data_IF_799828500101
#
_entry.id   IF_799828500101
#
_cell.length_a   1.000
_cell.length_b   1.000
_cell.length_c   1.000
_cell.angle_alpha   90.00
_cell.angle_beta   90.00
_cell.angle_gamma   90.00
#
_symmetry.space_group_name_H-M   'P 1'
#
loop_
_entity.id
_entity.type
_entity.pdbx_description
1 polymer ?
#
# COMPACT_ATOMS: atom_id res chain seq x y z
N UNK A 1 11.21 -19.63 -83.72
CA UNK A 1 10.62 -20.38 -82.22
C UNK A 1 11.34 -20.25 -81.00
N UNK A 2 10.37 -19.33 -80.14
CA UNK A 2 10.37 -19.40 -78.27
C UNK A 2 11.81 -19.01 -77.89
N UNK A 3 11.66 -17.93 -76.95
CA UNK A 3 10.89 -17.20 -75.78
C UNK A 3 11.69 -16.15 -75.34
N UNK A 4 10.68 -15.13 -74.84
CA UNK A 4 11.70 -14.16 -74.10
C UNK A 4 11.18 -15.16 -73.16
N UNK A 5 12.17 -14.84 -71.67
CA UNK A 5 11.62 -14.63 -70.46
C UNK A 5 12.77 -13.90 -69.94
N UNK A 6 11.91 -12.98 -69.15
CA UNK A 6 12.66 -11.76 -68.62
C UNK A 6 13.50 -12.55 -67.13
N UNK A 7 14.49 -12.39 -66.39
CA UNK A 7 14.43 -12.28 -64.83
C UNK A 7 15.35 -11.08 -64.39
N UNK A 8 14.12 -10.07 -63.91
CA UNK A 8 14.55 -9.72 -62.35
C UNK A 8 14.91 -10.34 -61.42
N UNK A 9 16.46 -10.76 -60.42
CA UNK A 9 16.16 -10.41 -59.29
C UNK A 9 16.91 -9.31 -58.69
N UNK A 10 15.68 -8.60 -58.01
CA UNK A 10 16.29 -7.63 -57.02
C UNK A 10 16.78 -7.81 -55.65
N UNK A 11 17.44 -7.15 -55.39
CA UNK A 11 18.33 -7.74 -54.44
C UNK A 11 17.04 -7.56 -53.07
N UNK A 12 17.28 -8.10 -52.37
CA UNK A 12 16.08 -8.26 -50.74
C UNK A 12 17.51 -7.55 -49.46
N UNK A 13 17.94 -6.40 -49.22
CA UNK A 13 18.46 -6.27 -48.08
C UNK A 13 17.81 -6.57 -47.26
N UNK A 14 18.10 -7.56 -46.00
CA UNK A 14 17.51 -8.35 -45.08
C UNK A 14 18.28 -6.91 -44.27
N UNK A 15 17.12 -6.18 -43.63
CA UNK A 15 17.19 -5.65 -42.42
C UNK A 15 16.64 -6.36 -41.28
N UNK A 16 17.10 -6.89 -40.58
CA UNK A 16 17.40 -7.40 -38.80
C UNK A 16 16.95 -6.47 -38.45
N UNK A 17 15.35 -6.16 -37.74
CA UNK A 17 15.21 -5.27 -36.84
C UNK A 17 15.14 -6.26 -35.59
N UNK A 18 16.46 -5.78 -34.87
CA UNK A 18 16.60 -6.52 -33.41
C UNK A 18 15.39 -5.50 -32.49
N UNK A 19 14.42 -6.53 -32.44
CA UNK A 19 13.56 -5.80 -31.33
C UNK A 19 13.99 -6.24 -30.01
N UNK A 20 14.29 -4.69 -29.39
CA UNK A 20 14.72 -5.10 -27.88
C UNK A 20 13.84 -5.89 -27.30
N UNK A 21 14.49 -6.98 -27.13
CA UNK A 21 13.17 -8.64 -25.79
C UNK A 21 13.17 -7.45 -24.93
N UNK A 22 12.15 -7.17 -24.49
CA UNK A 22 11.92 -6.90 -23.18
C UNK A 22 12.05 -7.43 -22.02
N UNK A 23 13.06 -6.92 -20.94
CA UNK A 23 13.71 -7.04 -20.24
C UNK A 23 12.44 -8.01 -19.37
N UNK A 24 12.64 -9.04 -18.80
CA UNK A 24 11.89 -9.63 -18.31
C UNK A 24 12.76 -9.08 -16.64
N UNK A 25 11.67 -8.02 -15.95
CA UNK A 25 12.22 -7.20 -14.84
C UNK A 25 12.20 -8.68 -13.39
N UNK A 26 13.20 -9.08 -13.51
CA UNK A 26 13.67 -10.26 -12.78
C UNK A 26 13.24 -9.30 -11.22
N UNK A 27 11.84 -9.25 -10.32
CA UNK A 27 11.67 -9.06 -9.16
C UNK A 27 12.57 -10.06 -7.65
N UNK A 28 12.77 -9.37 -6.92
CA UNK A 28 13.78 -10.44 -5.94
C UNK A 28 12.26 -10.99 -5.58
N UNK A 29 13.02 -11.72 -4.91
CA UNK A 29 11.90 -13.04 -3.78
C UNK A 29 11.95 -12.23 -2.56
N UNK A 30 11.29 -12.18 -1.41
CA UNK A 30 10.78 -11.51 -0.46
C UNK A 30 12.46 -11.92 0.54
N UNK A 31 13.09 -10.96 1.18
CA UNK A 31 13.98 -10.95 1.86
C UNK A 31 13.35 -12.24 2.69
N UNK A 32 14.66 -12.41 4.14
CA UNK A 32 14.38 -13.31 5.17
C UNK A 32 13.49 -12.92 6.15
N UNK A 33 12.35 -13.95 6.10
CA UNK A 33 11.73 -13.42 7.21
C UNK A 33 10.99 -14.74 7.83
N UNK A 34 11.03 -14.92 9.18
CA UNK A 34 10.81 -15.70 10.27
C UNK A 34 9.73 -15.62 11.36
N UNK A 35 9.51 -16.60 12.07
CA UNK A 35 8.55 -16.82 12.84
C UNK A 35 6.87 -16.50 12.34
N UNK A 36 6.28 -15.89 13.12
CA UNK A 36 4.71 -15.46 12.12
C UNK A 36 4.32 -14.92 11.44
N UNK A 37 4.72 -15.51 10.47
CA UNK A 37 4.82 -14.64 8.97
C UNK A 37 3.55 -14.68 8.26
N UNK A 38 2.47 -14.84 8.46
CA UNK A 38 0.80 -14.98 8.70
C UNK A 38 1.19 -13.22 8.16
N UNK A 39 0.43 -12.27 7.65
CA UNK A 39 -0.04 -11.28 7.77
C UNK A 39 -0.98 -10.55 6.22
N UNK A 40 -1.97 -9.76 6.62
CA UNK A 40 -2.34 -9.08 5.55
C UNK A 40 -3.27 -7.36 5.98
N UNK A 41 -2.43 -7.09 4.56
CA UNK A 41 -2.11 -4.89 4.79
C UNK A 41 -1.53 -5.32 6.08
N UNK A 42 -0.10 -5.41 5.82
CA UNK A 42 0.93 -4.56 7.00
C UNK A 42 1.32 -3.48 7.13
N UNK A 43 1.45 -2.57 8.12
CA UNK A 43 1.89 -1.70 8.72
C UNK A 43 3.10 -1.92 9.62
N UNK A 44 4.48 -0.80 9.39
CA UNK A 44 5.50 -1.07 10.39
C UNK A 44 6.06 0.58 10.77
N UNK A 45 6.08 0.21 12.10
CA UNK A 45 7.00 1.74 12.35
C UNK A 45 7.93 1.18 13.43
N UNK A 46 9.15 1.72 13.44
CA UNK A 46 10.43 1.63 14.07
C UNK A 46 10.03 2.18 15.17
N UNK A 47 9.97 1.33 16.90
CA UNK A 47 9.72 1.77 18.13
C UNK A 47 10.92 2.70 18.59
N UNK A 48 10.96 3.78 19.41
CA UNK A 48 11.82 4.44 19.58
C UNK A 48 12.69 3.68 20.63
N UNK A 49 12.49 2.60 21.43
CA UNK A 49 13.38 1.67 21.73
C UNK A 49 14.78 0.81 20.78
N UNK A 50 14.34 0.76 19.67
CA UNK A 50 14.96 0.42 18.32
C UNK A 50 14.76 -0.96 17.92
N UNK A 51 13.64 -1.22 18.40
CA UNK A 51 12.75 -2.24 17.54
C UNK A 51 11.41 -2.07 16.68
N UNK A 52 10.74 -3.27 16.48
CA UNK A 52 9.95 -2.55 15.28
C UNK A 52 8.47 -2.97 15.75
N UNK A 53 7.60 -2.32 15.32
CA UNK A 53 6.05 -2.89 15.69
C UNK A 53 5.19 -2.80 14.34
N UNK A 54 4.87 -3.93 14.16
CA UNK A 54 3.92 -4.12 12.89
C UNK A 54 2.04 -4.32 13.57
N UNK A 55 1.24 -3.87 12.81
CA UNK A 55 -0.23 -3.89 12.95
C UNK A 55 -0.37 -4.46 11.83
N UNK A 56 -1.73 -5.41 11.34
CA UNK A 56 -1.82 -5.98 10.59
C UNK A 56 -3.92 -6.20 10.17
N UNK A 57 -4.36 -6.60 9.27
CA UNK A 57 -5.26 -6.91 8.83
C UNK A 57 -6.36 -7.98 10.02
N UNK A 58 -6.37 -8.38 10.73
CA UNK A 58 -7.20 -9.00 11.87
C UNK A 58 -8.77 -9.10 12.61
N UNK A 59 -9.15 -9.74 13.76
CA UNK A 59 -10.04 -9.73 14.31
C UNK A 59 -9.62 -8.27 15.27
N UNK A 60 -9.90 -7.43 15.39
CA UNK A 60 -9.78 -6.23 16.67
C UNK A 60 -8.15 -6.39 16.34
N UNK A 61 -7.61 -6.04 15.01
CA UNK A 61 -5.85 -5.54 14.64
C UNK A 61 -5.13 -6.12 15.29
N UNK A 62 -4.43 -7.00 14.25
CA UNK A 62 -3.24 -7.88 15.21
C UNK A 62 -1.99 -7.24 15.11
N UNK A 63 -1.08 -7.15 16.21
CA UNK A 63 0.05 -6.97 16.34
C UNK A 63 1.28 -7.60 16.55
N UNK A 64 2.29 -7.45 15.77
CA UNK A 64 3.33 -8.38 15.87
C UNK A 64 4.37 -7.20 16.38
N UNK A 65 5.98 -7.91 16.78
CA UNK A 65 7.05 -7.60 16.99
C UNK A 65 8.16 -7.65 16.46
N UNK A 66 9.20 -6.80 16.11
CA UNK A 66 10.83 -7.78 15.86
C UNK A 66 11.68 -6.89 16.56
N UNK A 67 12.65 -7.53 16.49
CA UNK A 67 14.08 -6.36 17.09
C UNK A 67 15.04 -6.37 15.38
N UNK A 68 14.43 -6.89 14.51
CA UNK A 68 15.96 -6.96 13.36
C UNK A 68 14.90 -6.88 12.11
N UNK A 69 13.72 -6.56 12.03
CA UNK A 69 12.83 -6.67 10.92
C UNK A 69 12.45 -7.99 10.07
N UNK A 70 13.65 -8.87 10.33
CA UNK A 70 13.59 -10.26 9.76
C UNK A 70 12.49 -11.57 10.94
N UNK A 71 12.82 -11.46 12.57
CA UNK A 71 11.74 -12.61 12.82
C UNK A 71 10.95 -11.83 13.60
N UNK A 72 9.70 -12.26 13.16
CA UNK A 72 8.74 -11.82 13.69
C UNK A 72 7.92 -12.44 15.02
N UNK A 73 7.63 -12.19 15.78
CA UNK A 73 6.29 -12.48 17.09
C UNK A 73 5.02 -11.88 17.03
N UNK A 74 4.33 -12.80 16.90
CA UNK A 74 2.78 -11.89 17.52
C UNK A 74 3.01 -11.47 18.97
N UNK A 75 2.00 -10.32 19.19
CA UNK A 75 2.08 -9.46 20.30
C UNK A 75 0.68 -9.04 20.76
N UNK A 76 -0.40 -9.91 20.01
CA UNK A 76 -1.41 -9.69 20.60
C UNK A 76 -1.89 -8.77 19.87
N UNK A 77 -3.83 -8.21 20.06
CA UNK A 77 -4.25 -7.47 19.74
C UNK A 77 -4.75 -5.89 20.16
N UNK A 78 -5.00 -5.25 19.23
CA UNK A 78 -5.16 -3.63 19.38
C UNK A 78 -6.45 -3.46 20.59
N UNK A 79 -7.59 -4.75 19.66
CA UNK A 79 -9.03 -4.72 20.47
C UNK A 79 -9.18 -6.18 20.46
N UNK A 80 -9.35 -6.54 21.88
CA UNK A 80 -9.79 -8.06 21.69
C UNK A 80 -11.10 -8.23 21.50
N UNK A 81 -11.26 -9.42 20.84
CA UNK A 81 -12.88 -10.01 20.08
C UNK A 81 -14.15 -9.62 20.80
N UNK A 82 -13.82 -8.42 21.00
CA UNK A 82 -15.43 -7.72 21.96
C UNK A 82 -15.26 -6.15 22.32
N UNK A 83 -14.26 -5.54 21.79
CA UNK A 83 -13.62 -3.92 22.12
C UNK A 83 -13.75 -3.19 21.41
N UNK A 84 -14.13 -3.54 20.27
CA UNK A 84 -14.56 -2.23 18.90
C UNK A 84 -15.85 -2.12 19.17
N UNK A 85 -16.98 -1.94 19.65
CA UNK A 85 -18.47 -1.99 19.17
C UNK A 85 -18.78 -0.90 18.38
N UNK A 86 -18.16 0.19 17.83
CA UNK A 86 -18.23 1.47 17.35
C UNK A 86 -18.19 0.82 16.34
N UNK A 87 -17.80 -0.05 15.48
CA UNK A 87 -17.37 -0.51 14.21
C UNK A 87 -18.15 -0.91 13.71
N UNK A 88 -19.33 -1.50 14.74
CA UNK A 88 -20.48 -2.32 14.11
C UNK A 88 -21.44 -1.87 13.16
N UNK A 89 -21.75 -0.61 13.09
CA UNK A 89 -22.70 -0.06 11.87
C UNK A 89 -22.16 -0.54 10.61
N UNK A 90 -20.98 -0.92 10.83
CA UNK A 90 -19.78 -1.06 9.23
C UNK A 90 -19.46 -2.38 8.50
N UNK A 91 -19.31 -3.13 10.22
CA UNK A 91 -19.08 -4.47 9.93
C UNK A 91 -19.79 -5.72 9.67
N UNK A 92 -20.91 -5.03 10.84
CA UNK A 92 -21.76 -5.38 11.01
C UNK A 92 -21.74 -7.37 12.46
N UNK A 93 -20.69 -6.53 12.89
CA UNK A 93 -19.86 -7.64 13.88
C UNK A 93 -19.08 -6.98 15.16
N UNK A 94 -19.04 -7.16 16.50
CA UNK A 94 -18.20 -6.48 17.16
C UNK A 94 -16.83 -7.40 17.14
N UNK A 95 -16.78 -8.53 16.57
CA UNK A 95 -15.58 -8.94 16.48
C UNK A 95 -15.27 -8.81 15.02
N UNK A 96 -15.46 -8.09 14.17
CA UNK A 96 -15.06 -8.56 12.67
C UNK A 96 -13.64 -8.17 12.39
N UNK A 97 -12.79 -8.42 11.50
CA UNK A 97 -11.60 -8.35 10.70
C UNK A 97 -11.61 -6.39 10.71
N UNK A 98 -11.04 -5.97 11.30
CA UNK A 98 -10.54 -4.77 11.06
C UNK A 98 -9.55 -4.40 10.26
N UNK A 99 -9.57 -3.67 9.06
CA UNK A 99 -8.65 -3.94 8.13
C UNK A 99 -7.23 -2.38 8.19
N UNK A 100 -6.61 -2.93 6.80
CA UNK A 100 -5.29 -2.03 6.72
C UNK A 100 -5.56 -1.37 7.47
N UNK A 101 -5.05 -1.11 8.91
CA UNK A 101 -3.81 -0.29 9.81
C UNK A 101 -3.19 0.49 9.23
N UNK A 102 -3.00 2.04 9.66
CA UNK A 102 -1.63 2.41 9.73
C UNK A 102 -1.00 3.05 10.81
N UNK A 103 -0.26 2.72 11.01
CA UNK A 103 0.50 3.00 12.29
C UNK A 103 2.13 4.28 12.13
N UNK A 104 1.96 4.68 12.96
CA UNK A 104 2.90 6.08 13.14
C UNK A 104 3.59 6.47 14.67
N UNK A 105 4.18 7.18 14.45
CA UNK A 105 4.71 7.81 16.10
C UNK A 105 5.18 9.25 15.77
N UNK A 106 4.46 9.68 16.59
CA UNK A 106 4.60 11.23 16.87
C UNK A 106 4.63 11.93 18.26
N UNK A 107 5.21 12.87 18.24
CA UNK A 107 5.11 13.56 20.02
C UNK A 107 4.96 12.29 20.75
N UNK A 108 5.60 11.27 21.13
CA UNK A 108 5.57 10.68 22.21
C UNK A 108 4.67 9.62 22.36
N UNK A 109 3.61 9.46 21.26
CA UNK A 109 2.76 8.54 21.01
C UNK A 109 2.27 7.68 19.44
N UNK A 110 1.85 6.14 19.90
CA UNK A 110 1.67 5.62 18.59
C UNK A 110 0.06 6.37 17.96
N UNK A 111 -0.32 6.51 17.00
CA UNK A 111 -1.38 6.81 15.83
C UNK A 111 -1.72 5.64 15.45
N UNK A 112 -3.12 5.14 15.47
CA UNK A 112 -3.02 4.06 14.52
C UNK A 112 -4.36 4.82 13.98
N UNK A 113 -4.31 4.05 12.68
CA UNK A 113 -5.91 5.13 11.47
C UNK A 113 -6.20 2.80 11.39
N UNK A 114 -7.23 3.13 10.97
CA UNK A 114 -7.83 1.43 10.89
C UNK A 114 -9.20 1.49 10.14
N UNK A 115 -9.26 0.97 9.40
CA UNK A 115 -10.75 0.45 8.33
C UNK A 115 -11.52 -0.15 9.12
N UNK A 116 -12.71 -0.02 8.71
CA UNK A 116 -13.93 -0.86 9.59
C UNK A 116 -15.29 -0.86 8.48
N UNK A 117 -14.96 -2.01 7.74
CA UNK A 117 -16.35 -1.98 6.34
C UNK A 117 -16.41 -3.48 6.19
N UNK A 118 -17.04 -4.11 5.10
CA UNK A 118 -17.81 -5.30 5.03
C UNK A 118 -17.41 -5.63 3.19
N UNK A 119 -16.51 -6.53 2.52
CA UNK A 119 -16.26 -6.83 1.36
C UNK A 119 -17.04 -6.27 -0.09
N UNK A 120 -16.59 -5.53 -0.56
CA UNK A 120 -17.28 -5.44 -1.80
C UNK A 120 -18.22 -3.64 -1.59
N UNK A 121 -18.09 -3.32 -0.61
CA UNK A 121 -19.39 -2.30 -0.02
C UNK A 121 -18.25 -1.15 0.30
N UNK A 122 -19.05 0.11 0.14
CA UNK A 122 -18.27 1.08 0.41
C UNK A 122 -19.07 1.96 1.40
N UNK A 123 -19.91 1.65 2.40
CA UNK A 123 -20.29 1.82 4.11
C UNK A 123 -19.11 1.40 4.97
N UNK A 124 -18.40 2.59 4.91
CA UNK A 124 -16.99 2.58 5.35
C UNK A 124 -16.91 3.39 6.47
N UNK A 125 -15.68 3.62 7.38
CA UNK A 125 -15.12 4.22 8.00
C UNK A 125 -13.28 3.91 8.38
N UNK A 126 -12.57 5.35 8.45
CA UNK A 126 -11.29 5.03 9.16
C UNK A 126 -11.59 5.73 10.42
N UNK A 127 -11.26 4.96 11.47
CA UNK A 127 -11.14 5.70 12.96
C UNK A 127 -9.91 5.84 13.36
N UNK A 128 -9.46 6.69 14.35
CA UNK A 128 -8.38 6.35 14.48
C UNK A 128 -8.05 5.79 16.24
N UNK A 129 -6.83 5.49 16.85
CA UNK A 129 -6.86 4.79 18.04
C UNK A 129 -5.38 5.59 18.80
N UNK A 130 -4.85 5.70 19.76
CA UNK A 130 -3.78 6.29 20.28
C UNK A 130 -3.01 5.22 21.24
N UNK A 131 -1.70 4.88 21.62
CA UNK A 131 -1.29 4.26 22.53
C UNK A 131 0.04 5.06 22.88
N UNK A 132 0.46 5.10 24.45
CA UNK A 132 2.21 5.44 24.54
C UNK A 132 2.92 4.61 24.62
N UNK A 133 2.55 3.35 24.14
CA UNK A 133 3.60 1.97 24.29
C UNK A 133 3.41 1.48 23.12
N UNK A 134 2.29 0.98 22.72
CA UNK A 134 1.88 0.23 21.24
C UNK A 134 1.85 -0.97 21.18
N UNK A 135 1.99 -1.61 23.22
CA UNK A 135 1.23 -2.76 23.36
C UNK A 135 -0.54 -2.89 23.41
N UNK A 136 -0.36 -4.57 23.54
CA UNK A 136 -1.94 -5.22 23.13
C UNK A 136 -2.69 -4.55 24.37
N UNK A 137 -3.91 -3.79 24.56
CA UNK A 137 -4.78 -3.06 25.72
C UNK A 137 -4.18 -2.25 25.65
N UNK A 138 -3.32 -0.95 25.36
CA UNK A 138 -2.57 0.10 25.63
C UNK A 138 -3.69 0.85 24.80
N UNK A 139 -4.12 0.79 23.70
CA UNK A 139 -4.92 1.50 23.13
C UNK A 139 -6.63 2.44 23.12
N UNK A 140 -6.58 3.59 23.24
CA UNK A 140 -7.66 4.37 23.42
C UNK A 140 -8.16 4.72 21.93
N UNK A 141 -9.48 4.44 21.61
CA UNK A 141 -10.10 4.68 20.49
C UNK A 141 -10.65 6.47 21.00
N UNK A 142 -10.27 7.22 19.22
CA UNK A 142 -10.20 8.30 19.59
C UNK A 142 -11.80 8.55 18.23
N UNK A 143 -12.10 7.48 18.15
CA UNK A 143 -13.68 7.59 16.83
C UNK A 143 -13.12 7.60 15.55
N UNK A 144 -14.08 8.00 14.62
CA UNK A 144 -14.49 8.02 13.17
C UNK A 144 -13.46 9.23 13.07
N UNK A 145 -12.42 10.15 12.08
CA UNK A 145 -11.73 10.30 11.01
C UNK A 145 -12.93 10.74 9.76
N UNK A 146 -13.16 9.79 9.44
CA UNK A 146 -13.97 9.49 8.08
C UNK A 146 -14.83 8.35 7.50
N UNK A 147 -15.85 8.55 7.52
CA UNK A 147 -17.03 7.61 6.87
C UNK A 147 -17.61 7.86 5.45
N UNK A 148 -17.62 6.79 4.33
CA UNK A 148 -18.52 6.76 3.42
C UNK A 148 -19.57 5.57 3.35
N UNK A 149 -20.68 6.17 2.86
CA UNK A 149 -21.83 5.41 2.72
C UNK A 149 -21.87 4.56 0.98
N UNK A 150 -23.10 3.53 0.96
CA UNK A 150 -23.14 3.02 0.13
C UNK A 150 -23.18 3.81 -1.51
N UNK A 151 -23.74 4.67 -1.37
CA UNK A 151 -23.82 5.92 -2.70
C UNK A 151 -22.66 6.64 -2.42
N UNK A 152 -21.54 6.52 -2.03
CA UNK A 152 -19.99 7.25 -2.26
C UNK A 152 -19.39 7.27 -3.48
N UNK A 153 -19.17 8.25 -3.98
CA UNK A 153 -18.22 8.06 -5.31
C UNK A 153 -16.75 7.11 -4.70
N UNK A 154 -16.42 7.33 -3.64
CA UNK A 154 -14.77 6.49 -3.01
C UNK A 154 -15.20 6.35 -1.82
N UNK A 155 -14.14 4.88 -1.34
CA UNK A 155 -14.36 4.15 0.43
C UNK A 155 -13.63 4.54 1.34
N UNK A 156 -14.18 4.73 2.14
CA UNK A 156 -13.08 5.24 3.04
C UNK A 156 -12.33 4.04 4.27
N UNK A 157 -11.42 3.85 3.01
CA UNK A 157 -10.65 2.35 3.98
C UNK A 157 -9.34 3.30 3.77
N UNK A 158 -7.98 1.74 4.09
CA UNK A 158 -7.00 2.00 3.70
C UNK A 158 -6.16 3.55 3.99
N UNK A 159 -6.15 4.03 5.43
CA UNK A 159 -5.45 4.96 5.42
C UNK A 159 -3.84 4.96 5.66
N UNK A 160 -3.25 6.47 5.57
CA UNK A 160 -2.07 6.10 5.58
C UNK A 160 -1.88 7.91 5.77
N UNK A 161 -0.71 8.12 7.41
CA UNK A 161 -1.18 9.00 8.02
C UNK A 161 0.83 9.57 6.55
N UNK A 162 0.82 11.01 6.61
CA UNK A 162 2.06 11.44 6.42
C UNK A 162 2.17 13.20 6.86
N UNK A 163 3.28 13.23 7.37
CA UNK A 163 3.53 14.62 7.72
C UNK A 163 4.69 15.47 6.47
N UNK A 164 4.22 15.91 6.05
CA UNK A 164 4.97 16.88 5.04
C UNK A 164 6.29 17.60 5.49
N UNK A 165 6.67 18.24 4.83
CA UNK A 165 7.70 19.02 4.70
C UNK A 165 7.94 20.47 5.56
N UNK A 166 6.38 20.69 5.73
CA UNK A 166 6.01 22.23 6.16
C UNK A 166 5.46 21.59 8.13
N UNK A 167 5.53 20.79 7.80
CA UNK A 167 5.05 19.62 9.42
C UNK A 167 3.46 19.72 9.38
N UNK A 168 2.79 19.66 8.15
CA UNK A 168 1.31 19.59 7.64
C UNK A 168 1.32 18.43 7.77
N UNK A 169 -0.18 17.70 8.53
CA UNK A 169 -0.26 16.47 8.53
C UNK A 169 -1.62 16.02 7.54
N UNK A 170 -1.30 15.47 6.44
CA UNK A 170 -2.34 14.22 5.61
C UNK A 170 -2.75 13.08 6.20
N UNK A 171 -3.68 12.77 5.13
CA UNK A 171 -4.23 11.12 5.59
C UNK A 171 -4.43 10.71 4.25
N UNK A 172 -3.95 10.37 3.87
CA UNK A 172 -4.29 9.35 2.18
C UNK A 172 -5.32 7.80 2.80
N UNK A 173 -6.14 8.13 1.36
CA UNK A 173 -7.29 6.87 1.40
C UNK A 173 -7.70 6.71 0.62
N UNK A 174 -8.64 5.40 0.36
CA UNK A 174 -9.19 4.64 -0.45
C UNK A 174 -9.03 3.17 -1.31
N UNK A 175 -10.14 2.87 -1.66
CA UNK A 175 -10.25 1.68 -2.75
C UNK A 175 -11.12 1.92 -3.69
N UNK A 176 -10.73 1.32 -4.89
CA UNK A 176 -11.85 1.30 -6.05
C UNK A 176 -12.47 2.74 -6.20
N UNK A 177 -13.83 2.74 -6.50
CA UNK A 177 -14.60 3.80 -6.81
C UNK A 177 -13.84 5.53 -7.58
N UNK A 178 -13.60 6.18 -7.20
CA UNK A 178 -13.04 7.30 -8.15
C UNK A 178 -11.64 7.20 -7.58
N UNK A 179 -11.08 6.23 -7.17
CA UNK A 179 -9.50 6.48 -6.86
C UNK A 179 -9.42 7.38 -5.40
N UNK A 180 -8.11 7.10 -5.02
CA UNK A 180 -7.74 8.03 -3.86
C UNK A 180 -7.31 8.97 -3.63
N UNK A 181 -7.90 9.38 -2.20
CA UNK A 181 -8.13 10.60 -1.62
C UNK A 181 -7.08 11.00 -0.62
N UNK A 182 -7.11 12.58 -0.21
CA UNK A 182 -6.24 12.73 0.73
C UNK A 182 -6.73 14.33 1.30
N UNK A 183 -6.77 13.86 2.74
CA UNK A 183 -7.20 14.87 3.90
C UNK A 183 -6.59 15.82 4.20
N UNK A 184 -6.70 16.75 5.09
CA UNK A 184 -5.99 17.64 6.19
C UNK A 184 -6.34 17.18 7.72
N UNK A 185 -5.23 16.64 7.64
CA UNK A 185 -5.37 16.20 9.49
C UNK A 185 -4.86 17.38 10.55
N UNK A 186 -5.48 17.62 11.71
CA UNK A 186 -5.53 18.52 12.73
C UNK A 186 -4.47 17.51 13.32
N UNK A 187 -2.93 17.92 13.51
CA UNK A 187 -1.75 17.49 14.37
C UNK A 187 -2.24 17.02 16.24
N UNK A 188 -2.97 18.26 16.74
CA UNK A 188 -3.63 17.82 18.14
C UNK A 188 -4.96 17.09 18.36
N UNK A 189 -5.50 17.13 17.43
CA UNK A 189 -6.18 15.68 17.43
C UNK A 189 -6.40 14.72 16.66
N UNK A 190 -5.33 14.42 15.90
CA UNK A 190 -5.52 13.42 14.77
C UNK A 190 -6.66 13.36 14.00
N UNK A 191 -7.34 14.26 13.74
CA UNK A 191 -8.22 14.12 13.31
C UNK A 191 -8.57 15.33 11.71
N UNK A 192 -9.46 14.47 11.00
CA UNK A 192 -9.49 15.04 9.91
C UNK A 192 -9.59 17.19 10.04
N UNK A 193 -9.17 18.16 9.37
CA UNK A 193 -9.21 19.18 9.43
C UNK A 193 -10.07 19.59 8.84
N UNK A 194 -11.26 20.52 8.36
CA UNK A 194 -12.07 20.94 7.45
C UNK A 194 -12.57 20.14 6.49
N UNK A 195 -13.37 20.55 5.39
CA UNK A 195 -13.90 20.01 4.65
C UNK A 195 -13.09 19.46 3.47
N UNK A 196 -11.74 20.48 2.74
CA UNK A 196 -11.41 20.04 1.70
C UNK A 196 -10.72 18.28 1.49
N UNK A 197 -11.09 17.94 0.35
CA UNK A 197 -10.23 16.50 -0.27
C UNK A 197 -9.67 16.81 -1.51
N UNK A 198 -8.79 15.91 -1.56
CA UNK A 198 -7.62 16.29 -3.37
C UNK A 198 -8.06 14.28 -3.78
N UNK A 199 -8.30 14.70 -4.75
CA UNK A 199 -7.89 13.59 -5.68
C UNK A 199 -6.81 13.15 -5.79
N UNK A 200 -5.71 12.09 -5.76
CA UNK A 200 -4.21 12.15 -6.16
C UNK A 200 -3.91 11.01 -6.63
N UNK A 201 -4.81 10.06 -6.74
CA UNK A 201 -5.02 9.28 -7.66
C UNK A 201 -5.76 8.17 -8.47
N UNK A 202 -6.06 7.91 -9.53
CA UNK A 202 -7.33 7.07 -10.16
C UNK A 202 -6.84 6.24 -11.43
N UNK A 203 -7.55 4.91 -11.30
CA UNK A 203 -7.54 4.29 -12.33
C UNK A 203 -9.18 3.98 -13.72
N UNK A 204 -9.91 5.60 -13.70
CA UNK A 204 -11.17 5.53 -13.82
C UNK A 204 -12.29 4.94 -13.19
N UNK A 205 -13.27 5.63 -13.41
CA UNK A 205 -14.92 5.04 -12.84
C UNK A 205 -14.63 3.52 -12.22
N UNK A 206 -14.49 3.03 -11.32
CA UNK A 206 -14.45 1.64 -11.10
C UNK A 206 -12.78 0.99 -10.71
N UNK A 207 -11.94 1.86 -11.28
CA UNK A 207 -10.68 1.35 -11.74
C UNK A 207 -9.98 0.77 -10.55
N UNK A 208 -9.39 -0.63 -10.34
CA UNK A 208 -9.25 -1.32 -9.32
C UNK A 208 -7.61 -0.55 -8.78
N UNK A 209 -7.63 0.18 -7.85
CA UNK A 209 -6.58 0.95 -6.84
C UNK A 209 -6.96 0.88 -5.97
N UNK A 210 -5.42 0.98 -4.33
CA UNK A 210 -6.22 0.95 -3.51
C UNK A 210 -4.90 0.64 -2.29
N UNK A 211 -5.12 0.96 -0.76
CA UNK A 211 -3.52 0.99 -0.37
C UNK A 211 -2.51 2.34 -0.76
N UNK A 212 -3.02 3.52 -0.67
CA UNK A 212 -2.19 4.25 -0.58
C UNK A 212 -0.65 4.46 0.69
N UNK A 213 0.29 4.65 -0.03
CA UNK A 213 0.86 4.92 0.93
C UNK A 213 1.92 6.24 0.53
N UNK A 214 2.11 7.57 1.13
CA UNK A 214 3.15 8.30 0.77
C UNK A 214 4.27 8.40 1.85
N UNK A 215 5.12 8.17 1.22
CA UNK A 215 6.65 8.68 1.59
C UNK A 215 7.24 9.78 0.56
N UNK A 216 8.03 9.96 2.00
CA UNK A 216 8.92 11.25 1.47
C UNK A 216 10.49 11.34 1.55
N UNK A 217 11.09 11.22 -0.29
CA UNK A 217 13.13 11.27 -0.40
C UNK A 217 13.18 12.75 -0.94
N UNK A 218 14.04 12.87 -0.04
CA UNK A 218 14.71 14.20 -0.76
C UNK A 218 13.67 15.49 -1.16
N UNK A 219 13.00 16.11 -2.50
CA UNK A 219 12.24 16.68 -2.70
C UNK A 219 11.07 16.14 -3.06
N UNK A 220 10.78 15.14 -3.20
CA UNK A 220 9.98 14.06 -3.83
C UNK A 220 9.04 13.83 -2.32
N UNK A 221 7.95 13.42 -3.06
CA UNK A 221 6.46 12.64 -2.42
C UNK A 221 6.50 11.03 -3.18
N UNK A 222 6.25 10.17 -2.75
CA UNK A 222 5.95 9.05 -3.41
C UNK A 222 5.05 8.31 -3.24
N UNK A 223 3.94 7.97 -4.08
CA UNK A 223 2.60 7.44 -4.14
C UNK A 223 2.68 6.33 -3.77
N UNK A 224 2.81 5.54 -2.87
CA UNK A 224 2.85 3.79 -3.32
C UNK A 224 1.21 3.30 -3.31
N UNK A 225 1.02 2.64 -4.75
CA UNK A 225 -0.35 1.91 -4.48
C UNK A 225 -0.23 0.64 -4.97
N UNK A 226 -1.42 -0.09 -4.28
CA UNK A 226 -1.87 -1.30 -4.94
C UNK A 226 -2.53 -0.94 -6.32
N UNK A 227 -2.20 -2.12 -7.17
CA UNK A 227 -2.99 -1.76 -8.23
C UNK A 227 -4.07 -3.47 -8.48
N UNK A 228 -5.33 -3.86 -9.17
CA UNK A 228 -5.81 -5.10 -9.32
C UNK A 228 -5.95 -5.68 -8.73
N UNK A 229 -6.34 -7.22 -8.05
CA UNK A 229 -6.76 -7.83 -7.42
C UNK A 229 -6.24 -8.71 -6.37
N UNK A 230 -6.38 -7.75 -5.38
CA UNK A 230 -6.43 -9.04 -3.74
C UNK A 230 -7.13 -9.41 -3.64
N UNK A 231 -6.98 -10.95 -2.39
CA UNK A 231 -7.45 -11.54 -1.74
C UNK A 231 -8.57 -12.25 -2.82
N UNK A 232 -7.69 -12.93 -3.60
CA UNK A 232 -7.99 -14.46 -4.66
C UNK A 232 -7.19 -15.17 -4.11
N UNK A 233 -6.12 -15.26 -3.40
CA UNK A 233 -5.99 -16.31 -2.59
C UNK A 233 -3.84 -16.42 -3.78
N UNK A 234 -3.49 -17.90 -4.25
CA UNK A 234 -2.86 -17.78 -5.25
C UNK A 234 -3.40 -17.59 -6.86
N UNK A 235 -4.94 -17.05 -6.90
CA UNK A 235 -5.44 -16.19 -8.76
C UNK A 235 -5.40 -14.54 -8.17
N UNK A 236 -4.72 -13.64 -6.83
CA UNK A 236 -4.70 -12.43 -6.46
C UNK A 236 -3.34 -12.17 -7.66
N UNK A 237 -4.09 -10.80 -8.67
CA UNK A 237 -3.17 -10.22 -9.45
C UNK A 237 -2.73 -8.91 -8.66
N UNK A 238 -2.79 -8.98 -7.34
CA UNK A 238 -2.33 -7.45 -7.09
C UNK A 238 -0.40 -6.97 -7.35
N UNK A 239 -0.54 -5.59 -7.60
CA UNK A 239 0.90 -5.36 -7.84
C UNK A 239 1.37 -4.07 -7.50
N UNK A 240 2.27 -3.62 -6.60
CA UNK A 240 2.74 -2.39 -6.00
C UNK A 240 3.57 -1.46 -7.34
N UNK A 241 2.77 -0.61 -6.78
CA UNK A 241 2.56 0.58 -8.16
C UNK A 241 3.75 1.84 -7.40
N UNK A 242 3.78 2.97 -8.12
CA UNK A 242 4.78 3.89 -7.64
C UNK A 242 4.51 5.49 -8.33
N UNK A 243 4.18 6.05 -7.95
CA UNK A 243 4.56 7.60 -8.81
C UNK A 243 5.18 8.53 -7.85
N UNK A 244 5.51 10.01 -8.48
CA UNK A 244 5.64 10.98 -7.28
C UNK A 244 5.32 12.02 -7.89
N UNK A 245 5.84 13.31 -6.97
CA UNK A 245 5.16 14.37 -7.29
C UNK A 245 5.98 15.36 -6.10
N UNK A 246 6.32 16.64 -6.42
CA UNK A 246 7.39 17.84 -4.89
C UNK A 246 6.30 18.26 -4.25
N UNK A 247 5.12 18.34 -4.45
CA UNK A 247 3.74 18.55 -3.58
C UNK A 247 2.92 17.25 -3.00
N UNK A 248 3.00 17.30 -2.20
CA UNK A 248 2.04 16.24 -1.38
C UNK A 248 0.53 15.85 -1.20
N UNK A 249 0.53 17.32 -2.56
CA UNK A 249 -1.23 17.29 -3.01
C UNK A 249 -1.21 16.58 -4.48
N UNK A 250 0.31 16.43 -4.76
CA UNK A 250 -0.07 16.28 -6.25
C UNK A 250 0.51 17.46 -7.52
N UNK A 251 0.28 17.37 -8.71
CA UNK A 251 -0.09 16.31 -9.27
C UNK A 251 0.67 14.84 -9.32
N UNK A 252 0.29 13.80 -8.97
CA UNK A 252 1.62 12.13 -9.17
C UNK A 252 1.71 12.01 -10.35
N UNK A 253 2.83 12.04 -10.73
CA UNK A 253 3.41 11.36 -12.54
C UNK A 253 4.48 9.85 -11.95
N UNK A 254 4.20 9.02 -12.93
CA UNK A 254 5.30 8.16 -13.00
C UNK A 254 6.75 7.99 -13.46
N UNK A 255 7.11 6.98 -13.91
CA UNK A 255 8.49 7.49 -14.79
C UNK A 255 8.49 7.28 -15.80
N UNK A 256 7.37 7.07 -16.43
CA UNK A 256 7.39 7.70 -17.98
C UNK A 256 6.27 8.96 -18.41
N UNK A 257 5.90 9.86 -17.15
CA UNK A 257 5.63 10.96 -16.98
C UNK A 257 4.35 10.62 -17.27
N UNK A 258 3.42 9.86 -17.08
CA UNK A 258 2.05 9.48 -16.96
C UNK A 258 1.44 10.08 -15.38
N UNK A 259 0.62 11.02 -15.55
CA UNK A 259 -0.05 10.77 -14.49
C UNK A 259 -0.62 10.38 -13.87
N UNK A 260 -0.87 9.60 -12.64
CA UNK A 260 -1.45 8.73 -11.20
C UNK A 260 -3.14 8.64 -12.01
N UNK A 261 -3.66 9.72 -12.06
CA UNK A 261 -5.05 10.27 -12.29
C UNK A 261 -5.71 9.51 -13.39
N UNK A 262 -4.84 9.47 -14.51
CA UNK A 262 -4.70 9.20 -15.83
C UNK A 262 -4.76 7.62 -15.87
N UNK A 263 -4.14 6.36 -14.67
CA UNK A 263 -3.60 5.35 -14.44
C UNK A 263 -2.66 5.05 -14.49
N UNK A 264 -1.58 6.34 -14.35
CA UNK A 264 -0.20 5.85 -14.21
C UNK A 264 0.14 5.35 -12.75
N UNK A 265 1.62 4.65 -13.35
CA UNK A 265 2.04 4.20 -12.01
C UNK A 265 3.29 3.66 -12.55
N UNK A 266 4.55 3.11 -11.71
CA UNK A 266 5.79 2.35 -12.06
C UNK A 266 5.62 1.39 -11.05
N UNK A 267 5.91 0.16 -12.34
CA UNK A 267 5.39 -1.15 -11.70
C UNK A 267 6.42 -1.42 -10.98
N UNK A 268 6.64 -1.52 -9.31
CA UNK A 268 7.93 -1.68 -8.52
C UNK A 268 7.66 -3.32 -8.32
N UNK A 269 7.11 -4.32 -8.32
CA UNK A 269 6.18 -5.80 -7.65
C UNK A 269 5.74 -5.82 -8.14
N UNK A 270 5.39 -7.36 -9.05
CA UNK A 270 4.30 -8.06 -9.68
C UNK A 270 4.55 -9.64 -8.82
N UNK A 271 3.51 -10.33 -9.48
CA UNK A 271 3.36 -11.66 -9.48
C UNK A 271 4.52 -12.29 -9.85
N UNK A 272 5.70 -13.49 -9.38
CA UNK A 272 6.75 -14.21 -9.72
C UNK A 272 7.32 -14.88 -9.04
N UNK A 273 7.91 -16.04 -9.77
CA UNK A 273 7.97 -17.75 -9.21
C UNK A 273 6.78 -18.00 -8.22
N UNK A 274 7.07 -18.34 -6.90
CA UNK A 274 5.81 -18.83 -6.10
C UNK A 274 4.96 -17.43 -5.22
N UNK A 275 5.46 -16.38 -5.71
CA UNK A 275 4.68 -14.52 -4.91
C UNK A 275 3.70 -14.93 -6.27
N UNK A 276 2.50 -14.53 -5.61
CA UNK A 276 1.02 -14.13 -5.83
C UNK A 276 1.12 -12.85 -5.29
N UNK A 277 0.46 -12.08 -6.41
CA UNK A 277 -0.26 -10.67 -5.82
C UNK A 277 0.45 -9.88 -4.63
N UNK A 278 1.55 -9.71 -4.46
CA UNK A 278 1.87 -8.70 -3.68
C UNK A 278 1.72 -6.99 -3.57
N UNK A 279 1.28 -6.72 -2.65
CA UNK A 279 0.39 -5.52 -2.20
C UNK A 279 0.31 -5.18 -0.76
N UNK A 280 -0.40 -4.21 -0.68
CA UNK A 280 -0.80 -3.68 0.18
C UNK A 280 0.70 -3.31 0.85
N UNK A 281 1.27 -2.33 0.63
CA UNK A 281 2.71 -2.37 0.88
C UNK A 281 2.96 -1.00 2.12
N UNK A 282 3.39 -1.34 2.80
CA UNK A 282 4.17 0.08 3.94
C UNK A 282 5.66 0.21 3.00
N UNK A 283 6.14 1.34 3.40
CA UNK A 283 7.29 1.77 3.24
C UNK A 283 7.57 2.75 4.81
N UNK A 284 8.64 2.36 5.27
CA UNK A 284 9.58 3.17 6.33
C UNK A 284 11.06 3.46 5.79
N UNK A 285 11.80 4.28 6.48
CA UNK A 285 13.17 4.74 6.22
C UNK A 285 14.54 3.68 7.25
N UNK A 286 14.99 2.98 7.29
CA UNK A 286 15.93 2.54 8.58
C UNK A 286 17.44 3.51 8.57
N UNK A 287 17.66 2.48 9.12
CA UNK A 287 19.71 2.83 9.27
C UNK A 287 20.17 2.14 8.03
N UNK A 288 19.67 1.17 7.31
CA UNK A 288 21.00 1.23 6.27
C UNK A 288 20.55 1.18 4.82
N UNK A 289 18.30 1.32 4.54
CA UNK A 289 18.22 1.12 3.38
C UNK A 289 16.14 2.03 3.75
N UNK A 290 15.76 2.16 2.96
CA UNK A 290 13.94 2.40 3.01
C UNK A 290 13.80 0.58 2.78
N UNK A 291 12.78 0.33 3.36
CA UNK A 291 12.48 -0.84 3.38
C UNK A 291 10.87 -0.94 2.66
N UNK A 292 10.70 -1.89 1.89
CA UNK A 292 9.34 -2.07 1.47
C UNK A 292 8.69 -3.48 2.39
N UNK A 293 7.65 -3.19 2.60
CA UNK A 293 6.76 -4.33 3.86
C UNK A 293 5.67 -4.72 3.21
N UNK A 294 5.04 -5.59 2.60
CA UNK A 294 3.99 -5.97 2.02
C UNK A 294 3.60 -7.49 2.35
N UNK A 295 2.07 -7.57 1.93
CA UNK A 295 1.63 -9.38 1.67
C UNK A 295 1.87 -9.13 0.59
N UNK A 296 2.06 -10.80 0.57
CA UNK A 296 2.00 -11.92 -0.75
C UNK A 296 1.42 -13.16 -0.22
N UNK A 297 0.56 -13.61 -1.52
CA UNK A 297 0.03 -15.15 -1.51
C UNK A 297 0.93 -16.28 -1.61
N UNK A 298 0.84 -17.09 -1.40
CA UNK A 298 2.02 -18.07 -1.64
C UNK A 298 1.23 -18.91 -2.80
N UNK A 299 1.73 -19.42 -4.10
CA UNK A 299 1.20 -20.17 -4.98
C UNK A 299 0.36 -21.18 -4.66
N UNK A 300 1.17 -22.24 -3.35
CA UNK A 300 0.84 -22.95 -3.36
C UNK A 300 -0.40 -23.82 -2.44
N UNK A 301 -0.54 -22.61 -2.17
CA UNK A 301 -1.97 -22.71 -1.07
C UNK A 301 -2.72 -21.30 -0.87
N UNK A 302 -1.87 -20.38 -1.56
CA UNK A 302 -2.63 -19.09 -1.46
C UNK A 302 -2.48 -18.76 0.05
N UNK A 303 -2.12 -18.69 1.12
CA UNK A 303 -1.98 -18.13 1.83
C UNK A 303 -1.12 -17.07 2.11
N UNK A 304 -1.85 -16.09 2.51
CA UNK A 304 -1.29 -14.76 2.86
C UNK A 304 0.28 -14.76 3.48
N UNK A 305 1.06 -14.04 3.11
CA UNK A 305 2.21 -13.75 3.67
C UNK A 305 3.00 -12.39 4.55
N UNK A 306 4.13 -12.35 4.89
CA UNK A 306 4.68 -11.08 4.79
C UNK A 306 5.83 -11.13 3.90
N UNK A 307 6.31 -10.19 3.21
CA UNK A 307 7.00 -10.17 2.61
C UNK A 307 7.98 -8.82 2.82
N UNK A 308 9.05 -9.02 2.53
CA UNK A 308 10.34 -7.68 3.11
C UNK A 308 11.30 -7.44 2.15
N UNK A 309 11.58 -6.26 1.64
CA UNK A 309 12.89 -6.07 0.52
C UNK A 309 13.64 -4.93 1.24
N UNK A 310 14.35 -4.71 0.46
CA UNK A 310 15.17 -3.12 1.12
C UNK A 310 14.74 -2.55 -0.59
N UNK A 311 14.82 -1.20 -0.43
CA UNK A 311 14.77 -0.39 -1.87
C UNK A 311 15.88 0.21 -1.45
N UNK A 312 16.26 0.55 -2.74
CA UNK A 312 17.05 1.71 -3.39
C UNK A 312 16.98 2.37 -4.62
N UNK A 313 17.18 3.42 -4.63
CA UNK A 313 16.66 4.36 -6.05
C UNK A 313 17.93 5.04 -6.95
N UNK A 314 16.77 4.19 -8.15
CA UNK A 314 17.49 4.47 -9.53
C UNK A 314 17.47 5.97 -10.12
N UNK A 315 18.30 6.65 -10.40
CA UNK A 315 17.27 7.85 -10.88
C UNK A 315 16.49 8.18 -10.27
N UNK A 316 16.52 8.29 -9.06
CA UNK A 316 15.45 8.71 -8.42
C UNK A 316 13.84 7.78 -8.28
N UNK A 317 13.97 6.79 -8.98
CA UNK A 317 12.77 5.71 -8.22
C UNK A 317 12.90 4.59 -8.01
N UNK A 318 12.37 3.89 -7.24
CA UNK A 318 12.77 2.93 -6.25
C UNK A 318 12.58 1.51 -6.92
N UNK A 319 13.54 0.82 -6.71
CA UNK A 319 13.64 -0.39 -6.75
C UNK A 319 14.04 -1.12 -5.83
N UNK A 320 13.55 -2.71 -5.65
CA UNK A 320 13.46 -3.49 -4.89
C UNK A 320 14.28 -4.46 -5.16
N UNK A 321 14.87 -4.81 -3.78
CA UNK A 321 16.26 -5.72 -4.08
C UNK A 321 16.47 -6.62 -2.76
#
# INVERSE_FOLDING_TARGET
>A
MLSLWKVLLGGALAIVSMTPGANAQNYPGPGVVKGDTFTHDPTVVKTPSGGYLMAYTAPGIGLKTSTDRTTWRDAGLVWNSANAPWTQPYTGSNNANLWAPDLSYHNGKYYLYYSASTFGSRKSAIFLATSTTGAAGSWTNLGVVIETNANSAYNAIDPNLIVDAQGKWWLSFGSFGNGLKLIAIDPATGKRSGTSMVDIASRGSGGAIEAPVITRKGNYYYLWVSFDKCCQAAASTYNIRVGRSTNVQGPYVDRDGKQMMAGGGTLVMASHGSIRGPGHNAVFTDTDADVLVYHYYRQSDGQAQLGINLLRYDNGWPVAY
#
